data_IF_226310429692
#
_entry.id   IF_226310429692
#
_cell.length_a   1.000
_cell.length_b   1.000
_cell.length_c   1.000
_cell.angle_alpha   90.00
_cell.angle_beta   90.00
_cell.angle_gamma   90.00
#
_symmetry.space_group_name_H-M   'P 1'
#
loop_
_entity.id
_entity.type
_entity.pdbx_description
1 polymer ?
#
# COMPACT_ATOMS: atom_id res chain seq x y z
N UNK A 1 8.46 -11.54 -13.71
CA UNK A 1 9.27 -10.65 -13.19
C UNK A 1 9.02 -9.69 -12.41
N UNK A 2 9.30 -9.96 -11.05
CA UNK A 2 8.64 -8.93 -9.81
C UNK A 2 8.98 -7.57 -9.89
N UNK A 3 8.01 -6.90 -10.03
CA UNK A 3 7.91 -5.36 -10.51
C UNK A 3 8.10 -4.58 -9.08
N UNK A 4 9.48 -3.95 -9.38
CA UNK A 4 10.25 -3.08 -8.31
C UNK A 4 10.21 -1.78 -8.35
N UNK A 5 10.10 -1.75 -9.47
CA UNK A 5 9.32 0.04 -9.50
C UNK A 5 7.72 -0.06 -9.54
N UNK A 6 6.78 -0.53 -9.77
CA UNK A 6 5.65 -1.03 -8.82
C UNK A 6 5.67 -0.58 -7.64
N UNK A 7 6.33 -1.66 -6.98
CA UNK A 7 6.61 -1.84 -5.49
C UNK A 7 7.11 -0.18 -4.88
N UNK A 8 7.88 0.70 -5.27
CA UNK A 8 8.39 1.82 -5.09
C UNK A 8 7.24 2.84 -5.35
N UNK A 9 6.41 2.67 -5.98
CA UNK A 9 5.06 3.37 -6.13
C UNK A 9 4.06 3.43 -5.04
N UNK A 10 4.21 2.09 -4.55
CA UNK A 10 3.33 1.68 -3.75
C UNK A 10 3.67 2.12 -2.53
N UNK A 11 4.96 2.34 -2.34
CA UNK A 11 5.38 2.75 -1.01
C UNK A 11 5.45 4.46 -1.20
N UNK A 12 5.74 5.28 -1.88
CA UNK A 12 5.42 6.55 -2.46
C UNK A 12 4.37 6.97 -2.14
N UNK A 13 3.15 6.23 -2.39
CA UNK A 13 2.17 6.60 -2.46
C UNK A 13 1.22 6.53 -1.14
N UNK A 14 1.73 5.40 -0.14
CA UNK A 14 1.85 5.12 1.07
C UNK A 14 2.21 6.35 1.82
N UNK A 15 3.46 6.45 1.53
CA UNK A 15 3.92 7.99 1.90
C UNK A 15 3.27 9.36 1.72
N UNK A 16 2.84 9.54 0.99
CA UNK A 16 2.09 10.97 0.65
C UNK A 16 0.80 10.55 1.44
N UNK A 17 0.16 9.54 1.64
CA UNK A 17 -1.50 9.54 2.24
C UNK A 17 -0.74 9.76 3.97
N UNK A 18 -0.14 9.05 4.87
CA UNK A 18 0.54 9.30 5.65
C UNK A 18 1.07 10.89 5.94
N UNK A 19 1.49 11.21 4.69
CA UNK A 19 2.18 13.35 5.37
C UNK A 19 1.05 13.72 5.05
N UNK A 20 0.27 13.58 4.30
CA UNK A 20 -1.27 14.15 4.51
C UNK A 20 -2.35 14.30 5.70
N UNK A 21 -2.74 12.63 6.14
CA UNK A 21 -3.13 12.63 7.22
C UNK A 21 -2.54 12.89 8.77
N UNK A 22 -0.85 13.09 8.97
CA UNK A 22 -0.34 13.85 9.11
C UNK A 22 -0.29 15.02 9.34
N UNK A 23 -0.34 15.87 8.18
CA UNK A 23 -0.84 17.36 8.32
C UNK A 23 -1.91 18.08 9.08
N UNK A 24 -2.51 17.35 8.50
CA UNK A 24 -4.15 17.39 9.50
C UNK A 24 -4.12 17.11 11.35
N UNK A 25 -3.28 16.45 11.50
CA UNK A 25 -2.92 16.02 12.75
C UNK A 25 -4.26 14.64 13.13
N UNK A 26 -4.19 14.04 12.34
CA UNK A 26 -5.29 12.97 12.09
C UNK A 26 -4.50 11.34 12.77
N UNK A 27 -2.97 11.67 12.64
CA UNK A 27 -2.23 10.95 13.08
C UNK A 27 -0.96 11.60 13.50
N UNK A 28 -0.02 10.77 15.04
CA UNK A 28 1.02 11.20 15.40
C UNK A 28 2.10 10.13 14.99
N UNK A 29 2.05 9.40 14.66
CA UNK A 29 2.63 8.37 13.45
C UNK A 29 3.31 8.70 12.09
N UNK A 30 4.32 8.44 11.58
CA UNK A 30 5.08 8.67 9.97
C UNK A 30 5.57 6.96 9.70
N UNK A 31 4.95 6.48 9.05
CA UNK A 31 5.94 5.10 8.91
C UNK A 31 6.95 5.30 7.69
N UNK A 32 8.40 4.85 8.12
CA UNK A 32 9.52 4.95 7.49
C UNK A 32 9.46 4.27 5.98
N UNK A 33 9.68 5.22 4.96
CA UNK A 33 9.89 4.26 3.68
C UNK A 33 10.34 3.32 3.70
N UNK A 34 10.02 2.10 3.09
CA UNK A 34 10.18 0.52 2.96
C UNK A 34 11.18 0.41 1.92
N UNK A 35 11.43 1.07 0.72
CA UNK A 35 12.38 1.75 -0.25
C UNK A 35 13.67 2.18 0.25
N UNK A 36 14.65 2.32 -1.17
CA UNK A 36 14.53 1.84 -2.31
C UNK A 36 14.60 0.40 -2.46
N UNK A 37 13.87 -0.10 -3.44
CA UNK A 37 13.64 -1.50 -4.24
C UNK A 37 14.28 -1.38 -5.49
N UNK A 38 16.06 -1.46 -5.14
CA UNK A 38 16.96 -1.53 -6.25
C UNK A 38 17.36 -3.39 -6.46
N UNK A 39 16.71 -4.02 -7.04
CA UNK A 39 17.21 -4.95 -7.26
C UNK A 39 18.09 -5.10 -8.73
N UNK A 40 19.35 -6.21 -8.90
CA UNK A 40 20.22 -6.21 -9.94
C UNK A 40 20.56 -7.40 -10.00
N UNK A 41 20.03 -8.38 -8.58
CA UNK A 41 19.91 -10.04 -8.95
C UNK A 41 18.58 -10.23 -8.52
N UNK A 42 17.97 -11.64 -8.77
CA UNK A 42 16.88 -12.06 -8.34
C UNK A 42 17.31 -13.50 -8.04
N UNK A 43 17.35 -13.28 -6.48
CA UNK A 43 17.91 -14.84 -6.12
C UNK A 43 16.42 -14.91 -4.70
N UNK A 44 16.55 -15.92 -3.85
CA UNK A 44 15.75 -16.30 -2.51
C UNK A 44 15.85 -15.56 -1.29
N UNK A 45 17.07 -14.42 -1.32
CA UNK A 45 17.09 -13.18 -0.30
C UNK A 45 16.50 -11.94 -1.05
N UNK A 46 17.04 -11.67 -1.73
CA UNK A 46 15.95 -10.87 -2.82
C UNK A 46 14.98 -11.20 -2.95
N UNK A 47 13.93 -12.16 -2.76
CA UNK A 47 12.95 -12.59 -3.28
C UNK A 47 12.14 -12.45 -1.72
N UNK A 48 12.37 -13.15 -0.66
CA UNK A 48 12.25 -12.83 0.61
C UNK A 48 12.00 -11.35 1.15
N UNK A 49 13.61 -10.58 0.87
CA UNK A 49 13.06 -9.44 1.39
C UNK A 49 12.00 -8.62 0.27
N UNK A 50 11.51 -8.72 -0.98
CA UNK A 50 10.77 -8.13 -1.34
C UNK A 50 9.28 -8.40 -1.09
N UNK A 51 8.92 -10.00 -0.62
CA UNK A 51 8.01 -10.51 0.57
C UNK A 51 7.74 -9.79 1.49
N UNK A 52 8.82 -9.15 2.38
CA UNK A 52 8.70 -8.79 3.97
C UNK A 52 8.49 -7.20 3.54
N UNK A 53 9.00 -6.71 2.24
CA UNK A 53 8.75 -5.18 2.32
C UNK A 53 7.27 -5.42 1.69
N UNK A 54 6.74 -6.20 0.87
CA UNK A 54 5.53 -5.87 0.63
C UNK A 54 4.68 -6.27 1.83
N UNK A 55 4.48 -7.27 2.71
CA UNK A 55 3.75 -7.48 3.67
C UNK A 55 4.20 -6.27 4.83
N UNK A 56 4.98 -5.01 5.18
CA UNK A 56 4.52 -4.00 5.70
C UNK A 56 3.95 -3.27 5.22
N UNK A 57 4.09 -3.03 4.12
CA UNK A 57 3.23 -1.99 3.08
C UNK A 57 1.71 -2.35 3.24
N UNK A 58 1.38 -3.79 3.29
CA UNK A 58 0.15 -4.10 3.45
C UNK A 58 -0.60 -3.93 5.09
N UNK A 59 0.46 -4.10 5.86
CA UNK A 59 0.01 -3.96 7.35
C UNK A 59 -0.40 -2.03 7.74
N UNK A 60 0.87 -1.13 6.83
CA UNK A 60 0.56 -0.01 6.85
C UNK A 60 -0.61 0.59 6.09
N UNK A 61 -0.74 -0.09 4.62
CA UNK A 61 -2.60 0.30 4.09
C UNK A 61 -3.50 -0.28 5.48
N UNK A 62 -2.92 -1.32 6.02
CA UNK A 62 -4.66 -2.36 6.51
C UNK A 62 -4.81 -1.06 7.70
N UNK A 63 -3.87 -0.14 8.31
CA UNK A 63 -3.73 0.91 9.22
C UNK A 63 -4.29 1.85 8.78
N UNK A 64 -3.93 2.56 7.38
CA UNK A 64 -4.85 3.52 6.63
C UNK A 64 -6.43 3.05 6.69
N UNK A 65 -7.18 1.84 6.41
CA UNK A 65 -8.43 1.55 6.38
C UNK A 65 -8.55 1.33 7.83
N UNK A 66 -8.26 1.19 8.74
CA UNK A 66 -8.41 1.22 10.34
C UNK A 66 -8.77 2.85 10.89
N UNK A 67 -8.01 4.04 10.52
CA UNK A 67 -8.12 5.37 10.52
C UNK A 67 -8.90 5.96 9.43
N UNK A 68 -9.15 5.58 8.49
CA UNK A 68 -10.54 5.86 7.61
C UNK A 68 -11.79 5.31 8.36
N UNK A 69 -11.49 4.52 9.02
CA UNK A 69 -12.99 3.97 9.69
C UNK A 69 -13.09 4.92 11.08
N UNK A 70 -12.05 4.94 12.01
CA UNK A 70 -12.01 5.25 13.06
C UNK A 70 -12.58 6.98 12.96
N UNK A 71 -12.13 7.79 11.79
CA UNK A 71 -12.24 8.71 11.70
C UNK A 71 -13.52 9.62 10.60
N UNK A 72 -14.38 8.14 10.76
CA UNK A 72 -15.36 8.45 9.65
C UNK A 72 -15.47 8.63 8.33
N UNK A 73 -14.35 9.15 7.20
CA UNK A 73 -13.56 9.52 6.38
C UNK A 73 -14.73 9.07 5.18
N UNK A 74 -14.73 7.38 4.90
CA UNK A 74 -15.19 7.00 3.97
C UNK A 74 -16.72 6.76 4.33
N UNK A 75 -17.68 7.72 4.28
CA UNK A 75 -18.75 7.61 4.37
C UNK A 75 -19.59 7.05 3.01
N UNK A 76 -19.00 7.70 1.79
CA UNK A 76 -19.28 7.40 0.75
C UNK A 76 -19.20 5.68 0.59
N UNK A 77 -21.27 5.74 0.43
CA UNK A 77 -21.02 3.78 -0.10
C UNK A 77 -20.37 3.38 -1.31
N UNK A 78 -20.39 4.33 -2.33
CA UNK A 78 -19.98 3.81 -3.84
C UNK A 78 -18.08 3.26 -3.61
N UNK A 79 -17.27 4.20 -2.95
CA UNK A 79 -15.72 3.65 -2.85
C UNK A 79 -15.66 2.68 -2.17
N UNK A 80 -15.33 1.57 -1.93
CA UNK A 80 -14.65 0.37 -1.90
C UNK A 80 -13.42 0.54 -1.45
N UNK A 81 -13.05 0.52 -0.08
CA UNK A 81 -11.43 0.13 0.48
C UNK A 81 -11.76 -1.00 1.85
N UNK A 82 -10.59 -1.88 1.33
CA UNK A 82 -10.81 -3.37 2.58
C UNK A 82 -9.51 -3.56 3.18
N UNK A 83 -9.19 -4.22 4.03
CA UNK A 83 -8.22 -5.25 4.38
C UNK A 83 -7.54 -6.33 3.31
N UNK A 84 -6.39 -5.68 2.73
CA UNK A 84 -5.63 -6.66 2.43
C UNK A 84 -5.01 -7.49 3.24
N UNK A 85 -5.10 -8.80 2.44
CA UNK A 85 -4.63 -9.94 3.44
C UNK A 85 -3.52 -10.92 1.97
N UNK A 86 -2.03 -10.87 2.27
CA UNK A 86 -1.48 -11.90 1.47
C UNK A 86 -1.20 -13.22 2.01
N UNK A 87 -1.76 -14.30 1.50
CA UNK A 87 -2.03 -15.13 1.40
C UNK A 87 -0.77 -16.30 0.30
N UNK A 88 0.45 -16.72 1.02
CA UNK A 88 1.44 -17.44 0.28
C UNK A 88 0.75 -18.85 -0.40
N UNK A 89 0.54 -18.83 -1.33
CA UNK A 89 -0.34 -20.43 -1.99
C UNK A 89 0.57 -20.92 -3.26
N UNK A 90 1.39 -20.26 -3.84
CA UNK A 90 1.95 -20.65 -4.62
C UNK A 90 2.77 -21.97 -4.57
N UNK A 91 2.68 -22.82 -5.46
CA UNK A 91 3.31 -23.80 -5.69
C UNK A 91 4.80 -24.10 -6.01
N UNK A 92 4.83 -22.87 -6.97
CA UNK A 92 6.09 -22.81 -7.85
C UNK A 92 6.51 -21.25 -7.77
N UNK A 93 7.71 -20.60 -8.39
CA UNK A 93 8.03 -19.44 -8.33
C UNK A 93 7.18 -18.46 -9.26
N UNK A 94 6.43 -19.02 -10.19
CA UNK A 94 5.82 -18.32 -11.25
C UNK A 94 4.29 -17.79 -10.67
N UNK A 95 3.68 -18.96 -9.79
CA UNK A 95 2.64 -18.64 -9.15
C UNK A 95 2.94 -17.59 -7.68
N UNK A 96 3.99 -17.67 -6.87
CA UNK A 96 4.25 -16.48 -6.63
C UNK A 96 4.62 -14.83 -6.51
N UNK A 97 5.43 -15.22 -7.73
CA UNK A 97 5.23 -13.68 -8.65
C UNK A 97 4.32 -13.15 -8.83
N UNK A 98 2.82 -14.43 -9.69
CA UNK A 98 2.14 -14.05 -10.04
C UNK A 98 0.70 -13.17 -8.80
N UNK A 99 1.16 -13.86 -7.65
CA UNK A 99 0.46 -14.04 -6.62
C UNK A 99 0.60 -12.19 -5.79
N UNK A 100 1.74 -11.73 -5.84
CA UNK A 100 2.74 -11.14 -5.68
C UNK A 100 2.57 -9.72 -6.61
N UNK A 101 2.39 -9.94 -7.56
CA UNK A 101 1.85 -8.82 -8.66
C UNK A 101 0.48 -8.31 -8.42
N UNK A 102 -0.21 -9.09 -8.56
CA UNK A 102 -1.91 -8.94 -7.79
C UNK A 102 -2.10 -8.13 -6.97
N UNK A 103 -1.41 -8.50 -5.93
CA UNK A 103 -1.49 -7.93 -4.55
C UNK A 103 -1.02 -6.34 -4.41
N UNK A 104 -0.19 -6.18 -5.43
CA UNK A 104 0.21 -4.66 -6.02
C UNK A 104 -0.49 -4.01 -6.75
N UNK A 105 -0.84 -5.18 -7.49
CA UNK A 105 -2.38 -4.20 -8.08
C UNK A 105 -3.17 -3.48 -7.41
N UNK A 106 -3.86 -4.72 -6.36
CA UNK A 106 -4.52 -4.09 -5.63
C UNK A 106 -4.31 -2.92 -4.23
N UNK A 107 -3.20 -3.21 -4.15
CA UNK A 107 -2.76 -2.16 -3.18
C UNK A 107 -2.61 -0.74 -3.97
N UNK A 108 -2.29 -0.61 -5.37
CA UNK A 108 -2.24 0.47 -6.08
C UNK A 108 -4.10 1.04 -6.08
N UNK A 109 -5.04 -0.23 -6.49
CA UNK A 109 -6.53 0.77 -6.68
C UNK A 109 -6.96 0.96 -5.34
N UNK A 110 -6.45 0.64 -3.83
CA UNK A 110 -6.77 0.81 -2.55
C UNK A 110 -6.44 2.07 -2.50
N UNK A 111 -4.77 2.46 -2.65
CA UNK A 111 -4.65 3.98 -2.59
C UNK A 111 -5.28 4.94 -2.87
N UNK A 112 -5.28 4.37 -4.57
CA UNK A 112 -5.96 5.84 -5.62
C UNK A 112 -7.34 5.90 -4.65
N UNK A 113 -8.43 4.88 -4.35
CA UNK A 113 -9.52 5.28 -3.50
C UNK A 113 -9.60 5.81 -2.51
N UNK A 114 -8.58 5.91 -1.41
CA UNK A 114 -7.89 6.14 -0.44
C UNK A 114 -7.89 7.54 -0.49
N UNK A 115 -6.93 8.03 -1.83
CA UNK A 115 -6.89 9.76 -2.04
C UNK A 115 -7.97 9.96 -3.07
N UNK A 116 -8.82 9.69 -3.13
CA UNK A 116 -10.44 9.86 -3.60
C UNK A 116 -10.96 10.25 -2.36
N UNK A 117 -11.01 9.56 -1.47
CA UNK A 117 -11.99 9.78 -0.29
C UNK A 117 -11.21 11.03 0.52
N UNK A 118 -9.66 11.04 0.45
CA UNK A 118 -9.40 12.16 1.04
C UNK A 118 -9.54 13.16 0.41
N UNK A 119 -9.54 13.50 -1.07
CA UNK A 119 -9.41 14.36 -1.57
C UNK A 119 -11.43 15.31 -1.23
N UNK A 120 -12.58 14.30 -1.16
CA UNK A 120 -13.53 14.66 -1.15
C UNK A 120 -13.65 15.07 0.54
N UNK A 121 -12.78 14.77 1.19
CA UNK A 121 -13.25 15.39 2.56
C UNK A 121 -12.17 16.52 2.94
N UNK A 122 -11.80 17.03 1.89
CA UNK A 122 -10.69 17.92 1.70
C UNK A 122 -9.45 17.93 2.39
N UNK A 123 -8.98 16.67 2.43
CA UNK A 123 -7.58 16.34 3.24
C UNK A 123 -6.50 15.84 2.29
N UNK A 124 -6.79 16.33 1.21
CA UNK A 124 -5.19 16.31 0.17
C UNK A 124 -5.74 17.48 -1.18
N UNK A 125 -4.89 17.95 -1.67
CA UNK A 125 -5.51 18.77 -3.27
C UNK A 125 -5.73 17.83 -4.23
N UNK A 126 -6.63 18.20 -5.01
CA UNK A 126 -7.11 17.75 -6.10
C UNK A 126 -6.50 18.26 -7.38
N UNK A 127 -5.07 17.39 -7.56
CA UNK A 127 -4.20 17.58 -8.47
C UNK A 127 -4.77 16.22 -9.37
#
# INVERSE_FOLDING_TARGET
MIDTTKLQQVDDDLQSIYSDLNYYLLIDYMPAHVGPFIITIFNEDTYSFLITSLLRLINEHNRLVDILVHYNLNPFGDIHVSAVFYDNKGSDLNELISVYNQTLDLLTHNFESIKVIMKLNGLMEAK
#
